data_IF_422852297975
#
_entry.id   IF_422852297975
#
_cell.length_a   1.000
_cell.length_b   1.000
_cell.length_c   1.000
_cell.angle_alpha   90.00
_cell.angle_beta   90.00
_cell.angle_gamma   90.00
#
_symmetry.space_group_name_H-M   'P 1'
#
loop_
_entity.id
_entity.type
_entity.pdbx_description
1 polymer ?
#
# COMPACT_ATOMS: atom_id res chain seq x y z
N UNK A 1 87.14 -17.89 15.37
CA UNK A 1 86.95 -18.04 13.26
C UNK A 1 86.09 -18.72 12.38
N UNK A 2 85.36 -17.64 12.46
CA UNK A 2 84.85 -18.05 10.67
C UNK A 2 84.00 -17.05 10.68
N UNK A 3 84.25 -16.04 9.08
CA UNK A 3 83.42 -15.02 8.73
C UNK A 3 81.97 -14.95 8.74
N UNK A 4 80.79 -13.96 8.57
CA UNK A 4 79.82 -14.30 8.08
C UNK A 4 80.06 -13.05 6.80
N UNK A 5 79.04 -13.54 5.83
CA UNK A 5 79.39 -13.41 4.75
C UNK A 5 77.25 -12.69 4.74
N UNK A 6 77.20 -11.23 4.08
CA UNK A 6 76.29 -11.02 4.43
C UNK A 6 75.72 -10.75 2.56
N UNK A 7 74.59 -11.01 1.82
CA UNK A 7 74.00 -10.78 0.83
C UNK A 7 73.44 -9.77 0.86
N UNK A 8 73.46 -8.73 0.56
CA UNK A 8 72.82 -7.54 0.18
C UNK A 8 71.69 -7.88 -1.34
N UNK A 9 70.23 -7.93 -0.33
CA UNK A 9 69.10 -7.89 -1.56
C UNK A 9 69.01 -6.69 -1.93
N UNK A 10 68.94 -6.31 -3.35
CA UNK A 10 68.86 -5.09 -3.47
C UNK A 10 67.30 -4.92 -3.74
N UNK A 11 66.48 -4.44 -3.26
CA UNK A 11 64.76 -4.18 -4.30
C UNK A 11 64.84 -3.35 -5.22
N UNK A 12 64.75 -3.60 -6.19
CA UNK A 12 64.05 -2.77 -7.31
C UNK A 12 62.77 -1.67 -7.35
N UNK A 13 62.93 -0.73 -6.62
CA UNK A 13 61.70 0.05 -6.48
C UNK A 13 61.18 0.55 -8.16
N UNK A 14 59.98 -0.32 -8.21
CA UNK A 14 59.28 0.15 -9.84
C UNK A 14 58.34 1.59 -9.38
N UNK A 15 58.90 2.92 -10.35
CA UNK A 15 57.92 3.63 -9.43
C UNK A 15 56.87 4.40 -10.41
N UNK A 16 55.97 3.49 -11.03
CA UNK A 16 54.76 3.89 -11.46
C UNK A 16 53.70 2.58 -10.82
N UNK A 17 53.00 3.00 -10.10
CA UNK A 17 52.01 2.55 -9.16
C UNK A 17 51.16 3.90 -9.05
N UNK A 18 50.33 4.40 -9.89
CA UNK A 18 49.51 5.29 -8.95
C UNK A 18 49.08 5.16 -8.12
N UNK A 19 49.28 5.89 -6.76
CA UNK A 19 48.81 5.73 -5.41
C UNK A 19 47.20 5.80 -5.83
N UNK A 20 46.27 5.06 -6.40
CA UNK A 20 44.81 5.08 -6.36
C UNK A 20 44.34 5.11 -4.54
N UNK A 21 44.19 6.80 -4.18
CA UNK A 21 43.25 6.72 -2.72
C UNK A 21 42.03 5.87 -3.00
N UNK A 22 41.79 4.70 -2.23
CA UNK A 22 40.68 4.11 -2.14
C UNK A 22 39.41 5.31 -1.55
N UNK A 23 38.61 5.41 -2.31
CA UNK A 23 37.49 6.79 -1.75
C UNK A 23 36.72 5.91 -0.56
N UNK A 24 36.80 5.94 0.49
CA UNK A 24 36.47 5.10 1.53
C UNK A 24 35.32 6.22 1.63
N UNK A 25 34.46 6.35 0.33
CA UNK A 25 33.42 7.40 1.12
C UNK A 25 32.09 6.36 0.79
N UNK A 26 31.65 5.99 1.63
CA UNK A 26 29.88 4.75 1.23
C UNK A 26 29.13 5.76 0.11
N UNK A 27 28.89 4.24 -0.54
CA UNK A 27 27.74 4.61 -1.65
C UNK A 27 27.41 5.34 -1.46
N UNK A 28 27.31 6.73 -2.25
CA UNK A 28 26.09 7.42 -2.26
C UNK A 28 24.77 6.94 -2.85
N UNK A 29 24.24 6.90 -1.52
CA UNK A 29 22.95 6.56 -1.67
C UNK A 29 22.13 7.16 -2.52
N UNK A 30 21.72 7.01 -3.56
CA UNK A 30 20.47 7.65 -4.41
C UNK A 30 19.09 7.79 -3.62
N UNK A 31 19.38 9.58 -3.47
CA UNK A 31 17.88 9.81 -2.13
C UNK A 31 16.87 9.11 -3.64
N UNK A 32 15.61 8.60 -2.75
CA UNK A 32 14.26 8.23 -3.26
C UNK A 32 13.45 9.43 -3.86
N UNK A 33 12.83 9.81 -4.67
CA UNK A 33 12.13 10.60 -5.21
C UNK A 33 10.46 10.40 -4.83
N UNK A 34 9.94 9.96 -4.33
CA UNK A 34 8.60 9.62 -3.81
C UNK A 34 8.49 10.35 -2.84
N UNK A 35 7.77 10.23 -1.84
CA UNK A 35 6.71 8.43 -1.76
C UNK A 35 5.88 8.92 -2.53
N UNK A 36 5.40 6.81 -3.27
CA UNK A 36 4.63 6.90 -4.24
C UNK A 36 3.66 5.72 -3.85
N UNK A 37 2.09 5.81 -3.80
CA UNK A 37 1.52 4.29 -3.81
C UNK A 37 0.88 3.90 -4.90
N UNK A 38 0.69 1.97 -4.71
CA UNK A 38 -0.03 1.73 -5.39
C UNK A 38 -1.09 1.02 -4.90
N UNK A 39 -2.51 0.87 -4.83
CA UNK A 39 -3.47 0.05 -4.13
C UNK A 39 -4.22 -0.89 -5.75
N UNK A 40 -3.72 -1.71 -5.18
CA UNK A 40 -4.43 -2.83 -6.31
C UNK A 40 -5.69 -3.71 -6.07
N UNK A 41 -6.76 -3.86 -7.15
CA UNK A 41 -8.08 -4.07 -6.38
C UNK A 41 -8.07 -5.73 -6.67
N UNK A 42 -7.03 -6.13 -6.95
CA UNK A 42 -7.41 -7.79 -6.58
C UNK A 42 -7.40 -8.24 -8.09
N UNK A 43 -7.59 -9.62 -7.99
CA UNK A 43 -6.95 -10.41 -9.16
C UNK A 43 -5.76 -9.95 -10.14
N UNK A 44 -5.49 -10.10 -11.14
CA UNK A 44 -4.22 -9.97 -11.68
C UNK A 44 -3.76 -8.62 -12.02
N UNK A 45 -2.49 -8.51 -11.13
CA UNK A 45 -2.22 -7.30 -11.18
C UNK A 45 -1.66 -6.37 -12.24
N UNK A 46 -1.77 -5.14 -11.84
CA UNK A 46 -1.56 -4.30 -12.65
C UNK A 46 -0.63 -4.00 -13.23
N UNK A 47 1.03 -4.97 -13.96
CA UNK A 47 1.89 -4.17 -14.03
C UNK A 47 2.66 -2.72 -14.19
N UNK A 48 1.73 -2.28 -14.96
CA UNK A 48 2.01 -0.55 -15.51
C UNK A 48 2.23 0.09 -14.27
N UNK A 49 0.95 -0.16 -13.32
CA UNK A 49 1.12 0.25 -11.82
C UNK A 49 2.02 0.07 -11.09
N UNK A 50 2.80 -1.17 -11.17
CA UNK A 50 3.83 -1.32 -10.15
C UNK A 50 4.99 -0.68 -10.57
N UNK A 51 5.05 -0.74 -12.01
CA UNK A 51 6.49 -0.05 -12.90
C UNK A 51 6.33 1.59 -12.85
N UNK A 52 4.77 1.89 -12.74
CA UNK A 52 4.99 3.12 -12.48
C UNK A 52 5.56 3.76 -11.35
N UNK A 53 4.90 3.10 -9.98
CA UNK A 53 6.04 3.37 -8.68
C UNK A 53 7.26 3.43 -8.84
N UNK A 54 7.89 2.28 -9.50
CA UNK A 54 9.53 2.37 -9.25
C UNK A 54 10.23 3.19 -10.10
N UNK A 55 9.29 3.95 -11.31
CA UNK A 55 9.93 4.70 -12.01
C UNK A 55 9.26 6.35 -10.96
N UNK A 56 8.37 6.38 -10.21
CA UNK A 56 8.28 7.24 -9.30
C UNK A 56 9.62 7.36 -8.36
N UNK A 57 9.95 6.12 -7.75
CA UNK A 57 10.22 6.06 -6.41
C UNK A 57 12.21 6.77 -7.07
N UNK A 58 12.55 6.10 -8.04
CA UNK A 58 13.52 5.91 -8.54
C UNK A 58 13.96 7.76 -9.33
N UNK A 59 12.74 8.49 -9.52
CA UNK A 59 12.92 9.42 -10.08
C UNK A 59 13.30 9.36 -11.58
N UNK A 60 13.51 8.38 -11.80
CA UNK A 60 13.23 7.91 -13.68
C UNK A 60 12.93 6.87 -14.45
N UNK A 61 12.86 6.99 -15.59
CA UNK A 61 12.35 5.99 -16.45
C UNK A 61 13.39 5.66 -17.38
N UNK A 62 14.97 6.06 -17.89
CA UNK A 62 15.64 5.18 -17.69
C UNK A 62 16.20 4.10 -17.32
N UNK A 63 17.57 3.62 -17.70
CA UNK A 63 18.28 2.51 -17.12
C UNK A 63 19.10 2.68 -15.57
N UNK A 64 19.02 4.07 -15.25
CA UNK A 64 20.27 4.16 -14.01
C UNK A 64 19.19 4.55 -13.01
N UNK A 65 19.81 4.65 -11.80
CA UNK A 65 19.18 4.55 -10.10
C UNK A 65 18.16 3.22 -10.38
N UNK A 66 19.10 2.57 -10.26
CA UNK A 66 17.76 0.96 -9.72
C UNK A 66 17.53 0.91 -8.73
N UNK A 67 16.42 0.37 -8.04
CA UNK A 67 15.98 0.29 -6.91
C UNK A 67 15.42 -1.26 -6.35
N UNK A 68 16.01 -1.54 -5.26
CA UNK A 68 15.71 -3.20 -4.48
C UNK A 68 14.12 -2.94 -4.31
N UNK A 69 13.63 -3.87 -4.41
CA UNK A 69 11.93 -4.58 -4.30
C UNK A 69 11.89 -5.41 -3.20
N UNK A 70 10.92 -5.37 -2.25
CA UNK A 70 10.27 -6.19 -0.95
C UNK A 70 9.12 -6.65 -1.17
N UNK A 71 8.87 -7.70 -1.62
CA UNK A 71 7.63 -8.37 -1.17
C UNK A 71 7.25 -8.58 0.32
N UNK A 72 6.00 -8.35 0.46
CA UNK A 72 5.81 -8.66 2.09
C UNK A 72 4.60 -9.31 1.64
N UNK A 73 4.55 -10.45 2.69
CA UNK A 73 3.15 -11.54 2.40
C UNK A 73 2.98 -12.34 4.21
N UNK A 74 1.88 -13.12 4.61
CA UNK A 74 2.21 -13.47 5.77
C UNK A 74 1.95 -14.96 5.28
N UNK A 75 1.40 -15.77 3.95
CA UNK A 75 1.72 -16.75 3.50
C UNK A 75 1.93 -16.75 2.14
N UNK A 76 2.31 -18.09 1.25
CA UNK A 76 1.84 -18.29 -0.18
C UNK A 76 3.74 -18.12 -0.13
N UNK A 77 4.15 -17.80 -1.43
CA UNK A 77 5.68 -18.44 -2.44
C UNK A 77 6.32 -16.88 -3.11
N UNK A 78 7.05 -16.91 -3.38
CA UNK A 78 7.78 -15.88 -4.20
C UNK A 78 7.35 -15.42 -6.13
N UNK A 79 6.36 -16.07 -6.36
CA UNK A 79 5.69 -15.76 -7.40
C UNK A 79 6.13 -14.46 -7.99
N UNK A 80 5.91 -13.33 -7.40
CA UNK A 80 5.69 -12.07 -8.00
C UNK A 80 7.28 -11.79 -8.22
N UNK A 81 8.51 -12.57 -7.45
CA UNK A 81 9.85 -11.99 -7.92
C UNK A 81 10.35 -11.83 -9.49
N UNK A 82 10.05 -13.03 -10.16
CA UNK A 82 10.32 -13.33 -11.42
C UNK A 82 9.74 -11.79 -12.32
N UNK A 83 7.97 -11.43 -11.94
CA UNK A 83 7.62 -10.49 -12.73
C UNK A 83 8.15 -9.52 -12.13
N UNK A 84 8.25 -9.04 -10.84
CA UNK A 84 9.08 -7.77 -10.88
C UNK A 84 10.30 -7.36 -10.56
N UNK A 85 11.67 -8.63 -10.97
CA UNK A 85 12.86 -8.66 -11.09
C UNK A 85 13.13 -8.05 -12.61
N UNK A 86 11.93 -7.98 -13.54
CA UNK A 86 11.77 -8.14 -14.95
C UNK A 86 11.42 -6.62 -15.39
N UNK A 87 11.15 -5.66 -14.30
CA UNK A 87 10.59 -4.80 -14.69
C UNK A 87 12.03 -3.37 -14.82
N UNK A 88 11.39 -2.63 -15.27
CA UNK A 88 12.63 -1.73 -15.31
C UNK A 88 13.09 -1.06 -13.87
N UNK A 89 14.62 -1.32 -14.28
CA UNK A 89 14.98 -0.27 -12.70
C UNK A 89 15.04 -1.11 -11.36
N UNK A 90 14.26 -1.82 -11.49
CA UNK A 90 14.96 -3.34 -10.23
C UNK A 90 16.40 -3.74 -10.30
N UNK A 91 16.64 -3.16 -9.32
CA UNK A 91 18.34 -4.11 -8.68
C UNK A 91 18.38 -5.30 -8.22
N UNK A 92 17.31 -5.25 -7.30
CA UNK A 92 16.95 -7.02 -6.68
C UNK A 92 15.54 -6.88 -6.30
N UNK A 93 14.83 -8.26 -6.49
CA UNK A 93 13.36 -8.50 -5.60
C UNK A 93 13.40 -9.43 -4.58
N UNK A 94 12.95 -9.75 -3.42
CA UNK A 94 12.92 -10.45 -2.89
C UNK A 94 11.43 -10.80 -2.25
N UNK A 95 10.91 -12.04 -1.98
CA UNK A 95 9.53 -12.09 -0.86
C UNK A 95 10.15 -12.82 0.25
N UNK A 96 9.79 -12.11 1.46
CA UNK A 96 9.44 -12.46 3.05
C UNK A 96 7.64 -12.47 3.22
N UNK A 97 7.99 -13.80 3.56
CA UNK A 97 6.62 -14.32 4.60
C UNK A 97 7.24 -14.33 5.79
N UNK A 98 6.18 -13.68 6.11
CA UNK A 98 6.49 -12.95 7.91
C UNK A 98 4.92 -13.02 8.39
N UNK A 99 4.54 -14.33 8.74
CA UNK A 99 3.40 -14.90 9.77
C UNK A 99 2.88 -14.45 10.71
N UNK A 100 3.87 -14.29 11.82
CA UNK A 100 3.92 -14.06 13.24
C UNK A 100 5.12 -12.72 13.73
N UNK A 101 4.31 -12.32 14.87
CA UNK A 101 5.30 -11.36 15.54
C UNK A 101 6.78 -11.30 15.90
N UNK A 102 7.52 -12.39 15.82
CA UNK A 102 8.63 -13.27 16.55
C UNK A 102 9.21 -12.64 15.22
N UNK A 103 8.75 -12.96 13.76
CA UNK A 103 9.28 -13.04 12.69
C UNK A 103 9.30 -11.43 12.40
N UNK A 104 8.74 -10.69 12.01
CA UNK A 104 8.54 -9.38 12.15
C UNK A 104 9.39 -8.49 13.08
N UNK A 105 10.33 -9.06 13.94
CA UNK A 105 11.25 -8.27 15.06
C UNK A 105 12.35 -9.00 14.45
N UNK A 106 12.53 -9.43 13.73
CA UNK A 106 14.33 -10.43 13.35
C UNK A 106 14.39 -9.14 12.62
N UNK A 107 16.12 -9.12 13.50
CA UNK A 107 17.16 -7.97 12.77
C UNK A 107 17.07 -8.59 11.36
N UNK A 108 17.44 -9.21 10.69
CA UNK A 108 17.91 -9.75 9.27
C UNK A 108 16.57 -9.24 8.61
N UNK A 109 15.36 -9.50 8.80
CA UNK A 109 14.18 -8.96 8.12
C UNK A 109 13.96 -7.47 8.07
N UNK A 110 14.06 -7.02 9.01
CA UNK A 110 13.88 -5.40 9.68
C UNK A 110 15.17 -4.79 8.50
N UNK A 111 16.51 -5.25 8.22
CA UNK A 111 17.71 -4.68 7.53
C UNK A 111 17.03 -5.42 5.68
N UNK A 112 16.85 -6.42 5.49
CA UNK A 112 16.22 -6.17 4.18
C UNK A 112 15.13 -5.36 3.58
N UNK A 113 14.00 -4.70 4.53
CA UNK A 113 13.18 -3.37 4.38
C UNK A 113 13.46 -2.66 4.33
N UNK A 114 14.14 -2.38 5.50
CA UNK A 114 14.81 -1.20 5.49
C UNK A 114 15.91 -0.58 4.35
N UNK A 115 16.26 -1.21 3.36
CA UNK A 115 17.07 -1.61 2.19
C UNK A 115 16.27 -1.10 1.06
N UNK A 116 15.09 -1.45 1.06
CA UNK A 116 14.07 -1.48 -0.09
C UNK A 116 13.93 0.09 -0.22
N UNK A 117 13.51 0.33 -1.77
CA UNK A 117 13.10 1.62 -2.10
C UNK A 117 11.48 1.09 -2.37
N UNK A 118 11.24 -0.21 -2.52
CA UNK A 118 9.63 0.26 -2.99
C UNK A 118 8.98 -1.36 -1.81
N UNK A 119 8.16 -1.49 -1.33
CA UNK A 119 7.89 -2.34 -0.98
C UNK A 119 6.67 -2.85 -1.70
N UNK A 120 6.32 -3.68 -1.37
CA UNK A 120 4.93 -4.58 -2.40
C UNK A 120 3.51 -5.65 -1.08
N UNK A 121 2.72 -4.97 -0.89
CA UNK A 121 2.43 -6.17 0.17
C UNK A 121 1.04 -7.07 -0.84
N UNK A 122 1.72 -8.40 -0.88
CA UNK A 122 0.83 -9.25 -1.18
C UNK A 122 -0.86 -9.14 -1.26
N UNK A 123 -1.42 -9.82 -2.09
CA UNK A 123 -2.66 -10.10 -1.47
C UNK A 123 -2.79 -11.44 -0.29
N UNK A 124 -3.72 -11.68 0.43
CA UNK A 124 -3.98 -12.55 1.36
C UNK A 124 -5.45 -11.70 2.35
N UNK A 125 -5.02 -12.18 3.90
CA UNK A 125 -5.66 -11.66 4.84
C UNK A 125 -5.59 -10.76 5.83
N UNK A 126 -6.17 -9.76 5.40
CA UNK A 126 -5.27 -8.27 6.53
C UNK A 126 -5.60 -8.71 7.96
N UNK A 127 -6.53 -9.39 8.81
CA UNK A 127 -6.23 -9.65 9.73
C UNK A 127 -5.21 -10.30 10.16
N UNK A 128 -4.44 -11.22 9.39
CA UNK A 128 -2.96 -11.51 9.64
C UNK A 128 -1.96 -10.90 9.16
N UNK A 129 -2.49 -9.99 8.00
CA UNK A 129 -1.40 -9.20 8.37
C UNK A 129 -0.97 -8.09 9.59
N UNK A 130 -1.91 -7.46 10.57
CA UNK A 130 -2.37 -7.14 11.24
C UNK A 130 -2.04 -7.18 12.63
N UNK A 131 -2.49 -8.57 12.75
CA UNK A 131 -2.21 -9.43 14.23
C UNK A 131 -0.70 -9.74 14.16
N UNK A 132 0.25 -10.04 12.70
CA UNK A 132 1.53 -10.22 12.62
C UNK A 132 2.66 -8.96 12.76
N UNK A 133 2.06 -7.85 11.84
CA UNK A 133 2.46 -6.62 11.54
C UNK A 133 2.78 -5.36 12.49
N UNK A 134 1.44 -5.39 13.40
CA UNK A 134 1.37 -3.68 13.56
C UNK A 134 1.70 -3.81 15.65
N UNK A 135 2.84 -2.78 15.69
CA UNK A 135 3.32 -2.41 16.87
C UNK A 135 4.29 -3.86 16.80
N UNK A 136 5.23 -3.71 15.71
CA UNK A 136 6.63 -4.38 15.22
C UNK A 136 7.29 -3.48 14.89
N UNK A 137 8.82 -3.71 14.52
CA UNK A 137 9.97 -2.72 14.27
C UNK A 137 9.60 -3.32 12.50
N UNK A 138 8.96 -4.24 12.14
CA UNK A 138 8.60 -4.24 10.95
C UNK A 138 7.47 -2.95 10.37
N UNK A 139 6.56 -3.17 11.10
CA UNK A 139 5.74 -1.25 10.79
C UNK A 139 6.45 -0.15 11.08
N UNK A 140 7.17 -0.43 12.21
CA UNK A 140 8.42 1.25 11.95
C UNK A 140 9.10 0.83 10.71
N UNK A 141 9.45 -0.10 10.71
CA UNK A 141 10.83 -0.24 9.39
C UNK A 141 9.92 0.44 7.94
N UNK A 142 8.99 -0.01 7.73
CA UNK A 142 8.00 0.34 6.73
C UNK A 142 7.56 1.91 6.69
N UNK A 143 7.34 2.11 7.68
CA UNK A 143 6.98 4.06 7.78
C UNK A 143 8.79 4.51 7.56
N UNK A 144 9.64 4.17 7.68
CA UNK A 144 10.83 4.88 7.86
C UNK A 144 11.27 4.61 6.18
N UNK A 145 10.72 3.89 5.30
CA UNK A 145 10.85 3.32 3.82
C UNK A 145 10.03 4.63 2.89
N UNK A 146 9.42 4.58 3.54
CA UNK A 146 8.05 5.73 2.99
C UNK A 146 8.12 7.04 3.07
N UNK A 147 8.65 7.47 4.54
CA UNK A 147 9.20 8.66 4.97
C UNK A 147 10.43 9.01 3.80
N UNK A 148 11.28 8.15 3.56
CA UNK A 148 12.32 8.70 2.72
C UNK A 148 12.54 8.45 1.29
N UNK A 149 11.30 8.30 1.05
CA UNK A 149 10.67 8.75 -0.71
C UNK A 149 10.37 7.21 -1.24
N UNK A 150 10.19 5.85 -0.41
CA UNK A 150 10.10 4.93 -0.66
C UNK A 150 8.60 4.33 -1.52
N UNK A 151 8.23 3.84 -2.23
CA UNK A 151 7.01 3.37 -2.80
C UNK A 151 6.63 2.23 -1.97
N UNK A 152 4.88 2.54 -1.51
CA UNK A 152 3.99 1.48 -1.01
C UNK A 152 2.83 0.83 -1.74
N UNK A 153 3.58 -0.14 -2.33
CA UNK A 153 2.12 -0.78 -2.85
C UNK A 153 1.64 -2.33 -2.62
N UNK A 154 0.52 -2.37 -3.50
CA UNK A 154 -0.23 -4.10 -2.72
C UNK A 154 -1.07 -4.10 -3.84
N UNK A 155 -1.86 -5.60 -3.36
CA UNK A 155 -3.19 -5.75 -4.32
C UNK A 155 -4.49 -6.48 -2.94
N UNK A 156 -5.15 -6.17 -3.07
CA UNK A 156 -6.63 -6.90 -2.58
C UNK A 156 -6.21 -6.45 -0.59
N UNK A 157 -6.18 -7.50 0.14
CA UNK A 157 -6.28 -7.74 1.45
C UNK A 157 -4.63 -6.89 1.58
N UNK A 158 -3.63 -6.77 0.84
CA UNK A 158 -2.37 -5.61 0.75
C UNK A 158 -2.46 -4.13 0.65
N UNK A 159 -3.52 -3.44 -0.03
CA UNK A 159 -3.78 -2.74 -0.47
C UNK A 159 -4.99 -2.07 0.77
N UNK A 160 -5.73 -2.97 1.15
CA UNK A 160 -6.91 -3.05 2.16
C UNK A 160 -6.11 -1.77 3.66
N UNK A 161 -4.77 -2.52 3.78
CA UNK A 161 -4.01 -2.66 5.06
C UNK A 161 -3.62 -0.85 4.79
N UNK A 162 -3.49 -0.56 3.93
CA UNK A 162 -2.65 0.88 3.57
C UNK A 162 -3.85 2.21 4.09
N UNK A 163 -5.48 1.41 4.71
CA UNK A 163 -6.36 2.65 4.61
C UNK A 163 -5.77 3.47 6.24
N UNK A 164 -6.58 4.39 6.44
CA UNK A 164 -6.15 5.24 7.48
C UNK A 164 -7.29 4.27 7.92
N UNK A 165 -8.58 4.07 8.15
CA UNK A 165 -9.06 2.86 9.28
C UNK A 165 -9.46 1.82 8.38
N UNK A 166 -8.46 0.74 8.52
CA UNK A 166 -8.56 -0.10 8.21
C UNK A 166 -9.52 -1.35 8.64
N UNK A 167 -10.44 -2.18 7.30
CA UNK A 167 -11.55 -2.82 7.66
C UNK A 167 -10.84 -4.42 7.70
N UNK A 168 -10.56 -4.66 9.01
CA UNK A 168 -9.71 -5.63 8.98
C UNK A 168 -10.11 -7.01 9.19
N UNK A 169 -11.74 -7.21 8.98
CA UNK A 169 -11.87 -8.48 9.14
C UNK A 169 -12.00 -9.61 10.21
N UNK A 170 -11.77 -8.80 11.49
CA UNK A 170 -11.11 -9.77 12.67
C UNK A 170 -11.95 -10.86 12.91
N UNK A 171 -12.93 -10.06 12.93
CA UNK A 171 -14.18 -10.78 13.21
C UNK A 171 -15.63 -11.52 12.26
N UNK A 172 -15.20 -11.24 11.11
CA UNK A 172 -16.20 -11.85 10.20
C UNK A 172 -15.07 -12.86 9.71
N UNK A 173 -15.93 -13.81 8.94
CA UNK A 173 -15.31 -15.12 8.23
C UNK A 173 -14.23 -14.40 6.97
N UNK A 174 -13.56 -15.90 6.57
CA UNK A 174 -12.46 -15.17 5.69
C UNK A 174 -12.84 -14.21 4.11
N UNK A 175 -13.82 -14.57 3.88
CA UNK A 175 -14.47 -13.78 2.71
C UNK A 175 -14.34 -12.42 3.09
N UNK A 176 -14.79 -12.05 4.55
CA UNK A 176 -15.59 -10.77 5.03
C UNK A 176 -16.67 -10.75 5.12
N UNK A 177 -17.59 -9.18 5.18
CA UNK A 177 -18.89 -8.97 5.17
C UNK A 177 -19.41 -8.58 4.26
N UNK A 178 -20.16 -9.11 3.29
CA UNK A 178 -21.30 -8.81 2.35
C UNK A 178 -22.12 -7.62 2.43
N UNK A 179 -22.04 -6.97 1.43
CA UNK A 179 -23.30 -5.79 1.47
C UNK A 179 -24.72 -5.47 1.66
N UNK A 180 -25.42 -7.25 1.85
CA UNK A 180 -26.62 -6.92 2.59
C UNK A 180 -26.74 -6.99 4.10
N UNK A 181 -25.35 -7.86 4.52
CA UNK A 181 -25.24 -8.02 5.51
C UNK A 181 -24.87 -6.32 6.38
N UNK A 182 -24.10 -6.02 6.25
CA UNK A 182 -23.59 -4.90 6.24
C UNK A 182 -24.31 -3.63 6.41
N UNK A 183 -25.04 -3.69 5.34
CA UNK A 183 -26.16 -2.45 5.31
C UNK A 183 -27.70 -3.39 6.45
N UNK A 184 -27.86 -4.23 6.55
CA UNK A 184 -28.80 -4.98 7.63
C UNK A 184 -28.58 -4.63 9.28
N UNK A 185 -27.02 -4.83 9.30
CA UNK A 185 -26.55 -4.11 10.85
C UNK A 185 -25.07 -4.19 10.77
N UNK A 186 -24.57 -2.65 10.64
CA UNK A 186 -23.57 -1.72 10.05
C UNK A 186 -22.23 -2.37 11.69
N UNK A 187 -22.88 -2.87 12.26
CA UNK A 187 -22.35 -3.43 13.69
C UNK A 187 -21.56 -4.59 14.01
N UNK A 188 -22.69 -5.39 12.90
CA UNK A 188 -22.32 -6.87 13.29
C UNK A 188 -20.99 -7.29 12.58
N UNK A 189 -19.75 -8.24 13.04
CA UNK A 189 -18.86 -8.66 12.22
C UNK A 189 -17.96 -7.28 11.48
N UNK A 190 -18.09 -6.56 11.91
CA UNK A 190 -17.32 -5.18 11.39
C UNK A 190 -16.37 -4.54 11.83
N UNK A 191 -14.92 -5.07 12.01
CA UNK A 191 -14.25 -4.00 13.20
C UNK A 191 -13.10 -3.50 12.12
N UNK A 192 -12.18 -2.27 12.76
CA UNK A 192 -11.37 -1.97 12.52
C UNK A 192 -10.45 -1.15 12.91
N UNK A 193 -9.16 -1.45 12.18
CA UNK A 193 -7.88 -1.08 12.81
C UNK A 193 -7.35 0.46 12.64
N UNK A 194 -7.12 1.16 13.49
CA UNK A 194 -6.50 2.28 13.60
C UNK A 194 -5.14 2.59 13.41
N UNK A 195 -4.09 3.49 13.07
CA UNK A 195 -3.14 4.18 13.39
C UNK A 195 -1.90 2.76 12.73
N UNK A 196 -2.05 2.02 11.65
CA UNK A 196 -1.14 0.85 11.23
C UNK A 196 -0.35 1.55 10.37
N UNK A 197 -0.65 2.44 9.18
CA UNK A 197 0.19 2.86 8.57
C UNK A 197 -0.17 4.38 8.23
N UNK A 198 -0.18 5.29 8.95
CA UNK A 198 -0.69 7.15 8.67
C UNK A 198 -0.11 7.45 7.50
N UNK A 199 -0.43 7.36 6.22
CA UNK A 199 0.47 7.83 5.03
C UNK A 199 -0.33 9.03 4.92
N UNK A 200 0.39 9.84 4.47
CA UNK A 200 0.02 11.59 4.61
C UNK A 200 -1.17 11.85 3.40
N UNK A 201 -1.18 10.94 2.47
CA UNK A 201 -2.32 10.88 1.14
C UNK A 201 -3.46 10.33 1.27
N UNK A 202 -3.42 9.45 2.31
CA UNK A 202 -4.44 8.08 2.30
C UNK A 202 -5.18 8.64 3.64
N UNK A 203 -5.07 9.89 4.64
CA UNK A 203 -5.46 10.47 5.64
C UNK A 203 -7.36 10.30 5.35
N UNK A 204 -7.95 9.59 6.46
CA UNK A 204 -9.27 9.58 6.49
C UNK A 204 -10.12 8.87 5.34
N UNK A 205 -9.01 7.91 4.86
CA UNK A 205 -9.83 7.01 3.83
C UNK A 205 -9.99 5.65 4.65
N UNK A 206 -11.12 4.76 3.54
CA UNK A 206 -11.04 3.63 4.00
C UNK A 206 -11.02 2.86 2.36
N UNK A 207 -10.22 1.94 1.97
CA UNK A 207 -9.98 1.01 0.68
C UNK A 207 -10.64 0.03 0.63
N UNK A 208 -11.13 -0.44 -0.14
CA UNK A 208 -11.78 -1.84 -0.61
C UNK A 208 -11.63 -2.30 -1.93
N UNK A 209 -11.83 -3.28 -2.52
CA UNK A 209 -10.74 -4.29 -2.70
C UNK A 209 -12.20 -5.16 -3.91
N UNK A 210 -11.72 -5.72 -4.65
CA UNK A 210 -12.85 -6.77 -5.69
C UNK A 210 -14.10 -6.33 -5.80
N UNK A 211 -14.38 -4.78 -6.07
CA UNK A 211 -15.31 -4.03 -5.64
C UNK A 211 -16.77 -4.21 -6.60
N UNK A 212 -16.56 -4.01 -7.66
CA UNK A 212 -17.42 -4.50 -8.83
C UNK A 212 -17.92 -5.91 -8.96
N UNK A 213 -16.98 -6.56 -8.97
CA UNK A 213 -17.20 -8.28 -9.20
C UNK A 213 -17.92 -8.77 -7.86
N UNK A 214 -17.31 -8.32 -6.58
CA UNK A 214 -18.56 -8.53 -5.05
C UNK A 214 -19.13 -8.03 -4.96
N UNK A 215 -19.57 -6.75 -5.70
CA UNK A 215 -20.74 -6.22 -5.59
C UNK A 215 -20.80 -5.37 -3.72
N UNK A 216 -19.68 -4.37 -3.93
CA UNK A 216 -18.92 -4.31 -2.19
C UNK A 216 -19.72 -2.80 -1.80
N UNK A 217 -20.53 -2.37 -2.79
CA UNK A 217 -20.82 -0.76 -2.65
C UNK A 217 -21.65 -0.38 -1.32
N UNK A 218 -22.87 -1.13 -0.45
CA UNK A 218 -23.05 -0.96 0.61
C UNK A 218 -22.41 -1.44 1.69
N UNK A 219 -21.32 -2.45 1.84
CA UNK A 219 -20.40 -2.51 3.04
C UNK A 219 -19.21 -1.53 3.00
N UNK A 220 -18.97 -0.97 1.80
CA UNK A 220 -18.26 0.64 2.04
C UNK A 220 -18.89 1.54 2.33
N UNK A 221 -20.26 1.79 2.10
CA UNK A 221 -20.96 2.70 2.78
C UNK A 221 -21.55 2.82 4.78
N UNK A 222 -21.89 1.23 4.57
CA UNK A 222 -21.45 1.08 5.98
C UNK A 222 -20.52 1.15 6.75
N UNK A 223 -18.68 1.45 6.21
CA UNK A 223 -18.29 1.32 6.80
C UNK A 223 -17.93 3.27 6.77
N UNK A 224 -18.20 3.62 5.88
CA UNK A 224 -17.71 5.26 6.22
C UNK A 224 -18.97 5.66 7.10
N UNK A 225 -20.47 4.99 7.18
CA UNK A 225 -21.46 5.57 8.20
C UNK A 225 -20.70 5.17 9.62
N UNK A 226 -20.24 3.84 9.62
CA UNK A 226 -19.89 3.65 11.05
C UNK A 226 -18.71 4.26 11.66
N UNK A 227 -17.36 5.10 10.89
CA UNK A 227 -16.51 6.06 10.72
C UNK A 227 -16.94 7.25 11.59
N UNK A 228 -18.31 7.55 10.92
CA UNK A 228 -18.78 8.78 10.96
C UNK A 228 -19.63 8.87 12.61
N UNK A 229 -20.81 8.14 12.58
CA UNK A 229 -21.12 7.51 13.50
C UNK A 229 -20.60 7.39 15.01
N UNK A 230 -19.58 6.71 14.85
CA UNK A 230 -18.65 6.12 15.93
C UNK A 230 -17.55 7.50 16.50
N UNK A 231 -17.87 8.77 15.74
CA UNK A 231 -16.93 9.68 16.13
C UNK A 231 -15.47 9.74 15.85
N UNK A 232 -14.96 8.76 14.79
CA UNK A 232 -13.69 8.56 14.05
C UNK A 232 -13.38 9.85 13.57
N UNK A 233 -14.33 10.44 12.79
CA UNK A 233 -13.87 11.01 11.58
C UNK A 233 -15.03 12.13 11.57
N UNK A 234 -15.29 13.43 11.03
CA UNK A 234 -16.36 14.16 10.61
C UNK A 234 -16.69 13.70 9.18
N UNK A 235 -15.87 13.19 8.53
CA UNK A 235 -15.90 12.76 6.87
C UNK A 235 -15.31 12.05 6.09
N UNK A 236 -15.21 11.01 5.50
CA UNK A 236 -14.72 9.76 5.07
C UNK A 236 -14.59 9.56 3.88
N UNK A 237 -13.83 9.39 3.64
CA UNK A 237 -13.36 8.54 1.48
C UNK A 237 -13.18 7.06 1.75
N UNK A 238 -14.21 6.85 1.03
CA UNK A 238 -14.13 5.46 0.31
C UNK A 238 -13.12 5.24 -0.80
N UNK A 239 -12.37 4.52 -1.03
CA UNK A 239 -11.20 4.49 -2.14
C UNK A 239 -11.97 2.77 -2.91
N UNK A 240 -12.67 2.63 -3.58
CA UNK A 240 -13.43 1.03 -4.24
C UNK A 240 -12.75 0.59 -4.95
N UNK A 241 -12.03 -0.32 -5.37
CA UNK A 241 -11.33 -0.69 -6.49
C UNK A 241 -11.87 -1.64 -6.92
N UNK A 242 -12.29 -1.54 -8.08
CA UNK A 242 -12.53 -3.07 -8.75
C UNK A 242 -11.08 -4.05 -9.10
N UNK A 243 -11.49 -5.40 -9.75
CA UNK A 243 -10.52 -6.02 -9.92
C UNK A 243 -9.59 -5.41 -10.93
N UNK A 244 -8.33 -6.32 -11.34
CA UNK A 244 -7.69 -5.82 -12.92
C UNK A 244 -7.43 -4.30 -13.05
N UNK A 245 -7.66 -3.44 -11.59
CA UNK A 245 -7.53 -2.21 -11.20
C UNK A 245 -6.30 -1.54 -10.62
N UNK A 246 -5.91 -0.61 -10.77
CA UNK A 246 -4.99 -0.31 -9.81
C UNK A 246 -5.53 1.45 -9.38
N UNK A 247 -5.41 2.04 -8.13
CA UNK A 247 -4.78 3.46 -8.28
C UNK A 247 -3.52 4.00 -7.58
N UNK A 248 -2.85 4.24 -8.50
CA UNK A 248 -1.30 5.25 -8.38
C UNK A 248 -1.59 6.33 -7.78
N UNK A 249 -1.06 6.78 -6.88
CA UNK A 249 -0.75 8.23 -5.99
C UNK A 249 0.10 8.58 -5.86
N UNK A 250 0.56 9.92 -6.47
CA UNK A 250 1.82 10.61 -6.41
C UNK A 250 2.28 10.68 -5.39
N UNK A 251 3.29 11.87 -4.83
CA UNK A 251 4.06 12.28 -3.94
C UNK A 251 3.46 13.67 -3.56
N UNK A 252 1.95 14.02 -4.76
CA UNK A 252 1.43 15.27 -4.67
C UNK A 252 -0.06 14.91 -3.84
N UNK A 253 -0.13 13.61 -3.96
CA UNK A 253 -1.39 13.34 -3.65
C UNK A 253 -2.43 13.29 -4.81
N UNK A 254 -1.79 12.79 -6.01
CA UNK A 254 -2.71 12.60 -7.44
C UNK A 254 -2.81 11.57 -7.66
N UNK A 255 -4.12 10.54 -7.72
CA UNK A 255 -4.51 9.45 -7.58
C UNK A 255 -4.96 9.34 -9.04
N UNK A 256 -3.87 8.17 -9.89
CA UNK A 256 -4.47 7.74 -11.29
C UNK A 256 -4.87 6.62 -11.08
N UNK A 257 -6.44 6.24 -12.26
CA UNK A 257 -6.56 5.26 -12.23
C UNK A 257 -6.45 4.03 -13.57
N UNK A 258 -5.39 3.15 -13.02
CA UNK A 258 -4.61 2.28 -14.15
C UNK A 258 -5.07 0.78 -14.29
N UNK A 259 -4.91 -0.45 -15.60
CA UNK A 259 -5.68 -1.28 -15.17
C UNK A 259 -6.91 -1.24 -16.31
N UNK A 260 -8.31 -1.69 -16.17
CA UNK A 260 -8.92 -2.24 -16.88
C UNK A 260 -10.85 -2.25 -16.31
N UNK A 261 -10.82 -2.07 -15.60
CA UNK A 261 -12.10 -1.60 -14.75
C UNK A 261 -11.51 0.14 -14.08
N UNK A 262 -13.31 0.29 -13.29
CA UNK A 262 -13.22 1.63 -12.51
C UNK A 262 -12.63 1.93 -11.16
N UNK A 263 -12.78 2.73 -10.27
CA UNK A 263 -12.78 3.47 -9.01
C UNK A 263 -13.32 4.26 -8.66
N UNK A 264 -14.06 3.78 -7.65
CA UNK A 264 -15.12 4.39 -6.69
C UNK A 264 -15.11 5.15 -5.62
N UNK A 265 -15.12 6.75 -5.59
CA UNK A 265 -14.12 7.41 -4.76
C UNK A 265 -15.48 7.77 -4.15
N UNK A 266 -15.79 7.67 -2.81
CA UNK A 266 -17.30 7.23 -2.03
C UNK A 266 -17.48 8.12 -0.91
N UNK A 267 -17.73 9.48 -0.54
CA UNK A 267 -17.36 10.29 0.12
C UNK A 267 -18.91 10.86 1.30
N UNK A 268 -19.03 10.06 2.60
CA UNK A 268 -19.48 10.57 3.63
C UNK A 268 -19.18 11.98 4.33
N UNK A 269 -19.97 12.78 4.48
CA UNK A 269 -19.62 14.13 5.14
C UNK A 269 -20.61 14.40 5.81
N UNK A 270 -21.49 14.05 6.74
CA UNK A 270 -21.97 14.30 7.63
C UNK A 270 -22.74 12.94 8.13
N UNK A 271 -23.34 13.20 9.68
CA UNK A 271 -23.48 12.26 10.65
C UNK A 271 -24.96 11.43 9.50
N UNK A 272 -25.19 10.25 9.61
CA UNK A 272 -25.60 8.95 9.25
C UNK A 272 -27.42 9.75 10.14
N UNK A 273 -28.44 9.38 9.65
CA UNK A 273 -29.66 9.21 10.08
C UNK A 273 -30.25 8.24 11.14
N UNK A 274 -29.58 7.11 10.27
CA UNK A 274 -29.47 6.19 11.81
C UNK A 274 -28.56 4.94 11.06
N UNK A 275 -27.48 4.51 12.04
CA UNK A 275 -26.53 3.77 12.11
C UNK A 275 -26.45 3.26 13.64
N UNK A 276 -26.65 2.36 13.84
CA UNK A 276 -26.43 1.94 15.41
C UNK A 276 -26.87 0.16 15.35
N UNK A 277 -26.02 -0.91 16.04
CA UNK A 277 -26.59 -2.14 16.25
C UNK A 277 -27.88 -2.83 16.01
N UNK A 278 -27.72 -3.61 15.30
CA UNK A 278 -29.37 -4.29 15.19
C UNK A 278 -30.20 -3.30 14.62
N UNK A 279 -29.42 -2.63 13.67
CA UNK A 279 -30.57 -1.63 12.58
C UNK A 279 -30.16 -1.24 11.90
N UNK A 280 -30.98 -1.27 10.37
CA UNK A 280 -30.53 -1.58 9.10
C UNK A 280 -30.29 0.05 8.93
N UNK A 281 -28.99 0.29 8.24
CA UNK A 281 -28.26 1.41 8.06
C UNK A 281 -29.56 2.59 7.23
N UNK A 282 -29.78 3.81 7.78
CA UNK A 282 -29.80 4.51 6.80
C UNK A 282 -29.14 5.93 6.60
N UNK A 283 -28.19 6.04 5.36
CA UNK A 283 -27.92 7.18 5.17
C UNK A 283 -27.80 8.08 3.97
N UNK A 284 -28.19 9.08 4.04
CA UNK A 284 -28.51 10.01 2.67
C UNK A 284 -27.32 10.42 1.90
N UNK A 285 -27.83 10.75 0.80
CA UNK A 285 -26.21 11.76 0.03
C UNK A 285 -25.39 11.91 -0.30
N UNK A 286 -24.85 10.48 -0.23
CA UNK A 286 -23.24 9.47 -0.37
C UNK A 286 -22.75 10.57 -1.36
N UNK A 287 -21.86 11.23 -2.16
CA UNK A 287 -21.18 11.17 -2.84
C UNK A 287 -20.10 10.76 -3.55
N UNK A 288 -20.23 10.14 -4.89
CA UNK A 288 -19.61 8.76 -5.35
C UNK A 288 -19.39 9.37 -6.96
N UNK A 289 -18.06 9.33 -6.80
CA UNK A 289 -17.15 9.73 -8.44
C UNK A 289 -16.91 8.30 -8.62
N UNK A 290 -17.15 8.04 -9.94
CA UNK A 290 -16.55 6.72 -10.53
C UNK A 290 -15.94 7.33 -11.58
N UNK A 291 -14.46 6.79 -11.47
CA UNK A 291 -13.44 7.41 -12.19
C UNK A 291 -12.42 6.13 -13.10
N UNK A 292 -12.72 6.14 -14.55
CA UNK A 292 -12.35 4.93 -15.15
C UNK A 292 -10.96 5.10 -15.40
N UNK A 293 -9.83 3.91 -15.92
CA UNK A 293 -8.92 4.13 -16.23
C UNK A 293 -8.59 5.35 -17.63
N UNK A 294 -7.29 5.61 -17.00
CA UNK A 294 -6.87 7.00 -17.21
C UNK A 294 -6.91 7.92 -16.78
N UNK A 295 -7.80 8.49 -16.41
CA UNK A 295 -8.32 9.45 -15.20
C UNK A 295 -8.04 9.59 -14.18
N UNK A 296 -8.35 10.97 -13.09
CA UNK A 296 -7.40 11.51 -12.68
C UNK A 296 -8.06 11.60 -11.08
N UNK A 297 -8.07 11.35 -9.80
CA UNK A 297 -8.51 12.07 -9.03
C UNK A 297 -7.83 12.51 -7.79
N UNK A 298 -7.36 13.84 -7.23
CA UNK A 298 -7.05 14.71 -6.20
C UNK A 298 -7.62 14.59 -5.02
N UNK A 299 -6.67 13.40 -4.17
CA UNK A 299 -7.14 13.23 -2.73
C UNK A 299 -6.86 14.29 -1.99
N UNK A 300 -6.25 15.53 -2.38
CA UNK A 300 -5.50 16.26 -1.55
C UNK A 300 -6.81 17.57 -1.58
N UNK A 301 -7.45 17.75 -2.38
CA UNK A 301 -8.25 18.68 -2.69
C UNK A 301 -9.51 18.08 -3.79
N UNK A 302 -10.64 17.56 -2.86
CA UNK A 302 -11.76 16.55 -3.73
C UNK A 302 -12.51 17.27 -4.54
N UNK A 303 -12.59 16.82 -5.48
CA UNK A 303 -13.63 17.38 -6.94
C UNK A 303 -15.23 18.26 -6.10
N UNK A 304 -15.35 18.77 -6.36
CA UNK A 304 -16.66 19.49 -6.33
C UNK A 304 -17.92 19.69 -6.71
N UNK A 305 -17.63 18.41 -8.05
CA UNK A 305 -18.38 18.20 -9.26
C UNK A 305 -18.31 16.97 -10.15
N UNK A 306 -18.57 16.86 -10.53
CA UNK A 306 -18.78 14.96 -11.25
C UNK A 306 -18.76 13.97 -10.75
N UNK A 307 -19.74 13.96 -9.31
CA UNK A 307 -20.03 13.05 -8.37
C UNK A 307 -21.47 12.57 -8.70
N UNK A 308 -21.93 11.88 -8.92
CA UNK A 308 -23.74 11.65 -8.33
C UNK A 308 -24.22 10.88 -7.05
N UNK A 309 -24.95 11.43 -6.83
CA UNK A 309 -25.87 11.10 -4.92
C UNK A 309 -26.14 9.64 -4.95
N UNK A 310 -25.82 8.95 -4.00
CA UNK A 310 -26.58 7.73 -3.79
C UNK A 310 -26.94 7.44 -2.03
N UNK A 311 -28.39 7.01 -1.40
CA UNK A 311 -28.48 7.06 -0.51
C UNK A 311 -28.97 5.19 0.09
N UNK A 312 -28.73 5.16 1.24
CA UNK A 312 -29.22 3.87 1.96
C UNK A 312 -30.29 4.57 2.58
N UNK A 313 -31.18 3.58 2.80
CA UNK A 313 -32.57 3.79 3.37
C UNK A 313 -33.45 2.42 4.03
N UNK A 314 -33.04 2.00 5.10
CA UNK A 314 -32.99 1.22 6.03
C UNK A 314 -32.96 -0.10 5.40
N UNK A 315 -31.18 -0.21 5.24
CA UNK A 315 -30.75 -1.11 4.80
C UNK A 315 -30.77 -1.36 3.43
N UNK A 316 -31.50 -0.84 2.29
CA UNK A 316 -31.79 -0.42 0.97
C UNK A 316 -31.31 0.49 0.35
N UNK A 317 -30.51 0.17 -0.85
CA UNK A 317 -30.00 1.59 -1.63
C UNK A 317 -31.31 1.99 -2.59
N UNK A 318 -31.17 3.23 -2.92
CA UNK A 318 -32.13 4.21 -3.27
C UNK A 318 -32.33 4.12 -5.29
N UNK A 319 -31.23 3.48 -5.46
CA UNK A 319 -31.37 3.42 -6.66
C UNK A 319 -29.59 2.41 -6.95
N UNK A 320 -29.50 1.92 -8.39
CA UNK A 320 -28.30 1.40 -8.24
C UNK A 320 -26.62 1.87 -8.24
N UNK A 321 -26.03 1.54 -7.50
CA UNK A 321 -25.23 2.72 -6.50
C UNK A 321 -23.91 2.13 -7.96
N UNK A 322 -23.57 1.78 -8.78
CA UNK A 322 -22.56 1.68 -9.67
C UNK A 322 -22.86 2.38 -11.01
#
# INVERSE_FOLDING_TARGET
>A
MLRKMGTALIAFLNPDIPNKSLDLRPPSVTPLAGPAHILGGGGPDVEEAIQWMINQVRGSTTYSNKVNVVVLRTYGSDDYNRVIYNMQGVKYVETLVISNRQDANKPEIIEKVRNAGVIFFAGGDQCQYIRSWKNTKLEDTIKSVYAKGGGIGGTSAGAMIQSDYVYDACASSQEGIETREALEDPYQDITFTYNLFPWSHLRGTIIDTHFDKRKRMGRMMAFIARQIQDGVSKSVLGIAISEETSVAVDKFGMAKVMGRGAVYFVLGDHPPEICKPRTPLTYYDYKIWRVPRGDTFNLRNLPTRGYYLRSVKRGRFDSDPY
#
